data_IF_362118209691
#
_entry.id   IF_362118209691
#
_cell.length_a   1.000
_cell.length_b   1.000
_cell.length_c   1.000
_cell.angle_alpha   90.00
_cell.angle_beta   90.00
_cell.angle_gamma   90.00
#
_symmetry.space_group_name_H-M   'P 1'
#
loop_
_entity.id
_entity.type
_entity.pdbx_description
1 polymer ?
#
# COMPACT_ATOMS: atom_id res chain seq x y z
N UNK A 1 -25.27 -1.02 9.01
CA UNK A 1 -25.53 0.00 7.98
C UNK A 1 -24.85 0.86 7.37
N UNK A 2 -23.95 0.78 5.84
CA UNK A 2 -23.19 1.49 5.28
C UNK A 2 -22.58 3.22 5.67
N UNK A 3 -21.95 3.36 6.23
CA UNK A 3 -21.55 4.42 6.69
C UNK A 3 -21.22 5.34 5.53
N UNK A 4 -22.04 6.13 4.70
CA UNK A 4 -21.84 7.05 3.57
C UNK A 4 -21.24 8.61 4.07
N UNK A 5 -20.06 9.27 3.61
CA UNK A 5 -19.99 10.55 3.80
C UNK A 5 -20.03 11.08 2.44
N UNK A 6 -20.82 12.28 3.07
CA UNK A 6 -21.05 13.35 1.74
C UNK A 6 -19.98 14.16 1.83
N UNK A 7 -19.77 14.14 -0.05
CA UNK A 7 -19.49 15.78 -0.17
C UNK A 7 -19.73 16.30 -1.82
N UNK A 8 -19.96 17.42 -1.50
CA UNK A 8 -20.25 18.25 -2.16
C UNK A 8 -19.73 18.26 -3.74
N UNK A 9 -20.04 18.48 -4.91
CA UNK A 9 -19.05 17.96 -6.29
C UNK A 9 -19.94 19.42 -6.82
N UNK A 10 -19.18 20.36 -8.08
CA UNK A 10 -19.38 20.88 -9.14
C UNK A 10 -19.52 20.06 -10.40
N UNK A 11 -20.76 20.04 -11.41
CA UNK A 11 -20.06 19.79 -12.45
C UNK A 11 -19.72 20.52 -13.22
N UNK A 12 -18.50 19.84 -14.57
CA UNK A 12 -17.39 20.68 -14.94
C UNK A 12 -17.93 20.31 -16.59
N UNK A 13 -18.17 21.21 -17.24
CA UNK A 13 -18.51 21.01 -18.85
C UNK A 13 -17.37 20.68 -19.73
N UNK A 14 -16.02 20.96 -19.46
CA UNK A 14 -15.15 20.48 -20.34
C UNK A 14 -14.03 19.17 -19.71
N UNK A 15 -13.68 18.83 -20.67
CA UNK A 15 -12.75 18.10 -20.32
C UNK A 15 -11.51 18.35 -20.93
N UNK A 16 -10.18 17.81 -20.37
CA UNK A 16 -8.68 17.90 -20.94
C UNK A 16 -7.76 18.75 -20.13
N UNK A 17 -6.52 18.59 -20.52
CA UNK A 17 -5.35 19.59 -19.94
C UNK A 17 -5.56 20.64 -19.38
N UNK A 18 -6.11 21.53 -19.86
CA UNK A 18 -6.15 23.10 -20.11
C UNK A 18 -7.44 23.59 -19.12
N UNK A 19 -8.27 22.80 -19.25
CA UNK A 19 -9.74 22.59 -18.20
C UNK A 19 -9.55 22.74 -16.64
N UNK A 20 -8.65 21.00 -16.57
CA UNK A 20 -8.13 20.31 -15.22
C UNK A 20 -6.67 21.58 -14.61
N UNK A 21 -5.94 21.69 -15.52
CA UNK A 21 -5.18 23.45 -14.75
C UNK A 21 -6.38 24.40 -14.47
N UNK A 22 -7.27 25.24 -15.62
CA UNK A 22 -8.10 26.33 -15.01
C UNK A 22 -8.57 26.28 -13.45
N UNK A 23 -9.23 24.45 -13.30
CA UNK A 23 -9.37 24.14 -11.81
C UNK A 23 -9.13 24.29 -10.85
N UNK A 24 -7.61 23.22 -11.14
CA UNK A 24 -6.49 23.76 -10.08
C UNK A 24 -6.55 25.31 -9.47
N UNK A 25 -5.83 26.14 -10.30
CA UNK A 25 -5.84 27.28 -10.30
C UNK A 25 -6.84 27.91 -9.53
N UNK A 26 -7.94 27.63 -9.78
CA UNK A 26 -9.02 27.68 -9.09
C UNK A 26 -9.35 27.51 -7.46
N UNK A 27 -8.50 26.85 -7.36
CA UNK A 27 -8.72 26.06 -6.00
C UNK A 27 -8.76 25.00 -5.60
N UNK A 28 -9.90 24.13 -6.68
CA UNK A 28 -10.36 22.80 -6.86
C UNK A 28 -9.60 21.95 -7.39
N UNK A 29 -10.12 20.73 -6.99
CA UNK A 29 -9.77 19.71 -7.76
C UNK A 29 -10.57 18.96 -8.28
N UNK A 30 -10.15 18.63 -9.90
CA UNK A 30 -10.87 17.80 -10.73
C UNK A 30 -10.73 15.99 -10.31
N UNK A 31 -12.20 15.83 -10.81
CA UNK A 31 -12.18 14.33 -10.10
C UNK A 31 -13.17 13.73 -11.30
N UNK A 32 -13.34 12.66 -11.62
CA UNK A 32 -14.43 11.77 -12.99
C UNK A 32 -15.30 10.58 -11.80
N UNK A 33 -16.24 10.86 -12.18
CA UNK A 33 -17.02 9.88 -12.01
C UNK A 33 -17.48 8.86 -13.04
N UNK A 34 -17.20 7.27 -12.99
CA UNK A 34 -17.07 6.81 -13.78
C UNK A 34 -18.03 5.31 -13.45
N UNK A 35 -18.52 4.51 -14.28
CA UNK A 35 -18.95 3.51 -14.12
C UNK A 35 -20.46 3.35 -13.75
N UNK A 36 -21.38 1.94 -14.00
CA UNK A 36 -22.71 1.64 -13.91
C UNK A 36 -23.18 1.66 -14.95
N UNK A 37 -21.98 1.46 -16.26
CA UNK A 37 -22.67 1.51 -18.03
C UNK A 37 -23.39 3.19 -17.93
N UNK A 38 -22.96 4.15 -17.53
CA UNK A 38 -23.64 5.36 -17.33
C UNK A 38 -21.81 6.34 -18.19
N UNK A 39 -22.70 7.39 -19.04
CA UNK A 39 -21.01 8.45 -19.30
C UNK A 39 -20.38 8.42 -18.09
N UNK A 40 -19.51 8.70 -17.93
CA UNK A 40 -18.76 9.90 -17.30
C UNK A 40 -18.93 10.80 -16.90
N UNK A 41 -18.86 11.34 -15.90
CA UNK A 41 -19.33 12.64 -15.38
C UNK A 41 -18.09 13.58 -14.78
N UNK A 42 -17.90 14.43 -15.48
CA UNK A 42 -16.58 15.53 -15.05
C UNK A 42 -16.78 16.05 -13.54
N UNK A 43 -16.50 16.06 -12.36
CA UNK A 43 -16.86 17.45 -11.24
C UNK A 43 -15.57 17.95 -10.82
N UNK A 44 -15.90 18.65 -10.13
CA UNK A 44 -14.55 19.59 -9.11
C UNK A 44 -14.99 19.69 -7.97
N UNK A 45 -13.84 19.60 -6.87
CA UNK A 45 -14.11 18.93 -5.61
C UNK A 45 -13.69 20.53 -4.50
N UNK A 46 -14.21 20.59 -3.74
CA UNK A 46 -13.11 21.45 -2.01
C UNK A 46 -12.18 20.68 -2.00
N UNK A 47 -11.14 20.97 -2.05
CA UNK A 47 -9.80 20.28 -1.60
C UNK A 47 -9.43 19.91 0.07
N UNK A 48 -10.08 20.99 0.47
CA UNK A 48 -10.50 20.12 2.10
C UNK A 48 -11.13 19.21 2.47
N UNK A 49 -12.75 19.00 1.79
CA UNK A 49 -13.38 17.40 2.23
C UNK A 49 -12.38 16.64 1.44
N UNK A 50 -11.63 16.74 0.73
CA UNK A 50 -10.60 15.57 0.44
C UNK A 50 -9.65 15.27 1.24
N UNK A 51 -8.85 16.43 1.49
CA UNK A 51 -8.03 15.94 2.46
C UNK A 51 -8.57 15.47 3.95
N UNK A 52 -9.69 15.80 4.44
CA UNK A 52 -10.30 15.40 5.59
C UNK A 52 -10.02 13.96 5.53
N UNK A 53 -10.84 13.41 4.60
CA UNK A 53 -11.26 12.20 4.47
C UNK A 53 -9.63 11.14 3.92
N UNK A 54 -9.13 11.77 3.21
CA UNK A 54 -7.51 11.55 3.00
C UNK A 54 -6.62 11.07 4.80
N UNK A 55 -7.15 12.29 5.70
CA UNK A 55 -6.40 12.16 6.61
C UNK A 55 -7.14 11.03 7.63
N UNK A 56 -8.31 10.66 7.35
CA UNK A 56 -9.00 10.21 8.26
C UNK A 56 -8.68 8.69 7.98
N UNK A 57 -8.07 8.41 6.92
CA UNK A 57 -7.57 6.80 6.70
C UNK A 57 -8.48 6.00 5.77
N UNK A 58 -8.59 4.80 5.37
CA UNK A 58 -9.76 3.89 4.92
C UNK A 58 -10.27 4.49 3.61
N UNK A 59 -9.85 5.45 2.99
CA UNK A 59 -10.74 6.43 2.14
C UNK A 59 -11.33 5.14 1.17
N UNK A 60 -10.24 3.72 0.48
CA UNK A 60 -10.70 3.13 -0.39
C UNK A 60 -11.52 2.00 0.15
N UNK A 61 -12.00 2.04 1.34
CA UNK A 61 -12.69 0.95 1.43
C UNK A 61 -14.76 1.77 1.99
N UNK A 62 -14.13 3.37 1.81
CA UNK A 62 -15.49 4.27 2.29
C UNK A 62 -15.99 4.18 1.10
N UNK A 63 -17.43 4.37 1.43
CA UNK A 63 -18.24 4.92 0.55
C UNK A 63 -18.88 6.27 0.51
N UNK A 64 -19.04 6.83 -0.48
CA UNK A 64 -19.27 8.14 -0.81
C UNK A 64 -20.69 8.73 -1.11
N UNK A 65 -21.05 10.40 -0.99
CA UNK A 65 -22.08 10.45 -1.54
C UNK A 65 -21.66 11.79 -2.08
N UNK A 66 -21.60 11.74 -3.43
CA UNK A 66 -21.39 12.85 -3.76
C UNK A 66 -22.95 13.91 -4.40
N UNK A 67 -23.23 14.94 -4.05
CA UNK A 67 -24.43 15.88 -4.21
C UNK A 67 -23.66 16.73 -5.24
N UNK A 68 -24.30 16.35 -6.38
CA UNK A 68 -24.05 17.47 -7.70
C UNK A 68 -25.35 17.85 -7.80
N UNK A 69 -25.41 19.57 -7.68
CA UNK A 69 -26.86 20.21 -8.40
C UNK A 69 -28.65 19.86 -7.67
N UNK A 70 -28.32 18.64 -6.96
CA UNK A 70 -29.05 18.15 -6.45
C UNK A 70 -29.51 16.96 -6.57
N UNK A 71 -29.30 16.41 -7.43
CA UNK A 71 -28.82 14.91 -7.50
C UNK A 71 -27.67 14.22 -6.39
N UNK A 72 -27.72 13.28 -5.78
CA UNK A 72 -27.26 12.50 -5.22
C UNK A 72 -26.74 11.27 -5.85
N UNK A 73 -25.17 11.11 -6.36
CA UNK A 73 -24.70 9.65 -6.87
C UNK A 73 -23.73 8.95 -5.61
N UNK A 74 -24.43 7.71 -5.26
CA UNK A 74 -22.93 6.74 -4.06
C UNK A 74 -21.73 6.41 -5.44
N UNK A 75 -21.33 6.59 -4.91
CA UNK A 75 -19.62 6.40 -5.29
C UNK A 75 -18.47 5.88 -4.35
N UNK A 76 -17.55 5.30 -5.08
CA UNK A 76 -16.49 4.26 -4.56
C UNK A 76 -14.94 5.32 -4.85
N UNK A 77 -14.03 5.96 -3.89
CA UNK A 77 -12.96 6.45 -4.35
C UNK A 77 -12.22 5.34 -4.80
N UNK A 78 -11.37 5.23 -6.17
CA UNK A 78 -10.41 4.43 -6.52
C UNK A 78 -8.76 4.48 -6.30
N UNK A 79 -9.19 6.32 -7.13
CA UNK A 79 -7.50 6.35 -6.95
C UNK A 79 -7.66 7.91 -6.55
N UNK A 80 -6.35 8.59 -6.08
CA UNK A 80 -6.28 10.02 -5.90
C UNK A 80 -4.74 10.27 -6.31
N UNK A 81 -4.60 10.84 -7.36
CA UNK A 81 -3.07 11.95 -7.82
C UNK A 81 -2.37 12.79 -6.70
N UNK A 82 -1.53 12.82 -6.29
CA UNK A 82 -1.12 13.97 -5.37
C UNK A 82 0.08 14.30 -6.26
N UNK A 83 0.15 15.47 -5.73
CA UNK A 83 1.45 16.75 -6.32
C UNK A 83 2.89 16.13 -5.07
N UNK A 84 3.79 15.79 -6.29
CA UNK A 84 5.18 15.16 -5.17
C UNK A 84 5.74 16.19 -4.74
N UNK A 85 5.41 17.23 -4.21
CA UNK A 85 6.05 18.24 -3.32
C UNK A 85 5.11 18.74 -2.60
N UNK A 86 4.16 18.97 -2.88
CA UNK A 86 2.76 19.39 -1.55
C UNK A 86 1.94 18.75 -0.85
N UNK A 87 2.15 17.47 -1.62
CA UNK A 87 0.95 16.12 -1.62
C UNK A 87 -0.37 16.84 -1.68
N UNK A 88 -0.92 17.90 -2.05
CA UNK A 88 -2.11 18.41 -2.88
C UNK A 88 -2.22 17.32 -3.74
N UNK A 89 -3.79 17.26 -3.37
CA UNK A 89 -4.96 16.22 -4.34
C UNK A 89 -4.58 16.58 -5.85
N UNK A 90 -4.37 16.09 -6.77
CA UNK A 90 -4.45 16.97 -8.05
C UNK A 90 -5.41 16.12 -8.84
N UNK A 91 -5.70 14.84 -8.45
CA UNK A 91 -6.82 14.48 -9.26
C UNK A 91 -7.55 13.39 -8.43
N UNK A 92 -9.02 13.23 -8.62
CA UNK A 92 -9.68 11.99 -7.66
C UNK A 92 -10.37 11.35 -8.50
N UNK A 93 -10.68 9.68 -8.49
CA UNK A 93 -11.15 8.71 -9.51
C UNK A 93 -12.48 8.59 -8.25
N UNK A 94 -13.68 8.69 -9.19
CA UNK A 94 -14.92 7.84 -8.38
C UNK A 94 -15.71 6.49 -9.27
N UNK A 95 -15.59 5.69 -8.96
CA UNK A 95 -16.56 4.35 -9.48
C UNK A 95 -18.27 4.54 -9.04
N UNK A 96 -18.70 5.06 -10.11
CA UNK A 96 -20.20 5.07 -9.29
C UNK A 96 -20.47 3.57 -8.98
N UNK A 97 -21.51 3.27 -8.10
CA UNK A 97 -22.23 2.35 -7.06
C UNK A 97 -23.36 1.94 -7.88
N UNK A 98 -23.59 0.58 -8.87
CA UNK A 98 -24.68 0.45 -8.95
C UNK A 98 -24.93 -0.62 -7.97
N UNK A 99 -26.86 -0.56 -7.53
CA UNK A 99 -27.16 -1.66 -6.76
C UNK A 99 -27.57 -3.07 -7.39
N UNK A 100 -26.54 -3.62 -6.44
CA UNK A 100 -26.99 -5.29 -6.57
C UNK A 100 -25.56 -5.54 -7.65
N UNK A 101 -24.62 -4.88 -7.39
CA UNK A 101 -23.26 -5.10 -8.35
C UNK A 101 -21.85 -5.41 -7.10
N UNK A 102 -21.33 -6.31 -7.70
CA UNK A 102 -20.32 -6.46 -6.44
C UNK A 102 -18.94 -5.86 -6.72
N UNK A 103 -18.64 -5.39 -5.71
CA UNK A 103 -16.96 -4.36 -6.26
C UNK A 103 -16.21 -4.82 -5.64
N UNK A 104 -15.24 -4.29 -6.26
CA UNK A 104 -14.24 -4.84 -5.24
C UNK A 104 -12.92 -3.05 -4.95
N UNK A 105 -13.01 -3.74 -3.35
CA UNK A 105 -12.41 -2.96 -2.44
C UNK A 105 -11.23 -3.05 -1.61
N UNK A 106 -10.52 -2.19 -1.81
CA UNK A 106 -9.11 -2.44 -0.49
C UNK A 106 -9.49 -1.74 0.70
N UNK A 107 -9.76 -3.32 1.51
CA UNK A 107 -9.93 -3.07 3.14
C UNK A 107 -8.80 -2.98 3.38
N UNK A 108 -8.96 -1.73 4.25
CA UNK A 108 -7.47 -1.76 5.98
C UNK A 108 -7.63 -3.00 6.89
N UNK A 109 -6.38 -3.88 7.34
CA UNK A 109 -6.51 -4.46 8.48
C UNK A 109 -5.65 -3.69 9.56
N UNK A 110 -6.47 -3.77 10.71
CA UNK A 110 -6.09 -3.25 11.87
C UNK A 110 -5.59 -4.31 12.64
N UNK A 111 -4.04 -4.19 13.16
CA UNK A 111 -4.26 -4.91 13.84
C UNK A 111 -3.82 -4.62 15.81
N UNK A 112 -4.69 -5.52 16.72
CA UNK A 112 -5.06 -4.99 17.97
C UNK A 112 -4.56 -5.92 18.84
N UNK A 113 -4.68 -5.78 20.17
CA UNK A 113 -4.12 -6.54 21.54
C UNK A 113 -2.72 -6.74 21.21
N UNK A 114 -1.44 -5.70 20.56
CA UNK A 114 -0.25 -6.41 20.46
C UNK A 114 0.29 -5.95 21.81
N UNK A 115 0.29 -5.12 22.68
CA UNK A 115 0.59 -5.66 23.91
C UNK A 115 0.65 -6.58 24.89
N UNK A 116 -0.58 -7.24 24.29
CA UNK A 116 -1.12 -8.28 25.35
C UNK A 116 -0.54 -9.88 24.68
N UNK A 117 -0.11 -9.82 23.34
CA UNK A 117 0.85 -10.92 22.73
C UNK A 117 1.79 -11.26 23.32
N UNK A 118 1.83 -12.56 23.73
CA UNK A 118 2.14 -13.31 24.21
C UNK A 118 4.22 -13.85 23.44
N UNK A 119 3.85 -13.91 22.19
CA UNK A 119 4.45 -14.05 21.31
C UNK A 119 5.65 -12.51 20.85
N UNK A 120 5.21 -11.79 21.14
CA UNK A 120 5.89 -9.92 21.37
C UNK A 120 6.69 -9.90 22.81
N UNK A 121 5.83 -10.06 23.63
CA UNK A 121 6.15 -10.32 25.09
C UNK A 121 7.59 -10.98 24.76
N UNK A 122 7.77 -12.24 24.29
CA UNK A 122 8.82 -12.64 24.45
C UNK A 122 10.09 -12.25 23.62
N UNK A 123 9.92 -10.95 22.78
CA UNK A 123 10.83 -10.31 22.20
C UNK A 123 10.35 -10.79 20.72
N UNK A 124 9.50 -11.08 20.40
CA UNK A 124 9.18 -11.32 19.09
C UNK A 124 8.85 -9.86 17.84
N UNK A 125 8.90 -10.19 16.72
CA UNK A 125 8.84 -8.98 16.54
C UNK A 125 7.74 -9.47 15.12
N UNK A 126 6.23 -8.03 15.39
CA UNK A 126 5.26 -8.19 14.45
C UNK A 126 6.05 -8.24 12.58
N UNK A 127 5.71 -8.79 12.15
CA UNK A 127 5.92 -9.24 10.89
C UNK A 127 4.82 -8.63 9.55
N UNK A 128 4.46 -7.58 9.43
CA UNK A 128 2.84 -7.28 9.07
C UNK A 128 3.18 -7.79 7.37
N UNK A 129 2.35 -8.80 6.57
CA UNK A 129 2.76 -9.08 5.57
C UNK A 129 2.17 -8.16 4.21
N UNK A 130 0.93 -7.83 5.10
CA UNK A 130 -0.23 -6.92 4.47
C UNK A 130 -0.95 -5.86 5.33
N UNK A 131 -0.91 -4.58 5.11
CA UNK A 131 -1.90 -3.75 5.20
C UNK A 131 -2.73 -3.66 5.03
N UNK A 132 -3.30 -4.11 3.71
CA UNK A 132 -4.85 -4.15 3.29
C UNK A 132 -4.97 -5.26 2.61
N UNK A 133 -6.50 -5.57 2.64
CA UNK A 133 -6.72 -6.73 1.56
C UNK A 133 -7.80 -6.74 0.29
N UNK A 134 -8.19 -6.93 -0.23
CA UNK A 134 -8.70 -6.62 -2.08
C UNK A 134 -9.71 -7.48 -1.45
N UNK A 135 -11.15 -7.09 -1.69
CA UNK A 135 -12.18 -8.03 -1.59
C UNK A 135 -13.57 -7.85 -2.25
N UNK A 136 -14.03 -8.68 -3.00
CA UNK A 136 -15.43 -8.41 -3.31
C UNK A 136 -16.56 -8.25 -2.53
N UNK A 137 -17.07 -7.02 -2.42
CA UNK A 137 -18.25 -7.14 -1.22
C UNK A 137 -19.29 -6.25 -1.77
N UNK A 138 -20.41 -6.56 -1.58
CA UNK A 138 -21.80 -5.91 -1.95
C UNK A 138 -21.59 -4.31 -1.12
N UNK A 139 -21.79 -3.43 -2.08
CA UNK A 139 -21.71 -1.56 -2.14
C UNK A 139 -22.46 -1.53 -0.58
N UNK A 140 -23.49 -2.32 -0.23
CA UNK A 140 -24.50 -1.92 1.02
C UNK A 140 -23.93 -2.88 2.57
N UNK A 141 -22.68 -3.35 1.70
CA UNK A 141 -22.19 -4.25 3.58
C UNK A 141 -20.20 -4.25 3.43
N UNK A 142 -20.01 -3.08 2.91
CA UNK A 142 -18.48 -3.10 3.20
C UNK A 142 -18.06 -2.48 4.19
N UNK A 143 -17.07 -3.57 4.74
CA UNK A 143 -16.57 -2.92 6.08
C UNK A 143 -15.50 -2.03 5.49
N UNK A 144 -15.37 -1.13 7.27
CA UNK A 144 -14.27 -0.08 6.82
C UNK A 144 -13.01 -0.56 7.42
N UNK A 145 -12.91 -1.31 8.50
CA UNK A 145 -11.76 -2.03 8.54
C UNK A 145 -11.82 -3.61 8.79
N UNK A 146 -10.63 -4.40 8.70
CA UNK A 146 -10.70 -5.63 9.28
C UNK A 146 -9.98 -5.98 10.39
N UNK A 147 -10.44 -6.25 11.40
CA UNK A 147 -9.56 -6.72 12.89
C UNK A 147 -8.78 -7.82 12.71
N UNK A 148 -7.48 -8.09 13.26
CA UNK A 148 -6.54 -9.02 13.10
C UNK A 148 -6.37 -8.80 14.71
N UNK A 149 -6.56 -9.55 15.47
CA UNK A 149 -6.32 -10.04 17.12
C UNK A 149 -4.89 -10.89 17.25
N UNK A 150 -4.32 -10.07 17.85
CA UNK A 150 -2.82 -10.57 18.26
C UNK A 150 -2.68 -10.91 19.44
N UNK A 151 -3.34 -11.25 20.48
CA UNK A 151 -3.70 -11.79 21.51
C UNK A 151 -3.28 -12.68 22.17
N UNK A 152 -3.64 -13.78 21.54
CA UNK A 152 -3.24 -15.12 21.70
C UNK A 152 -2.00 -15.45 20.90
N UNK A 153 -1.54 -15.25 20.15
CA UNK A 153 -0.28 -15.28 19.33
C UNK A 153 0.94 -15.74 19.79
N UNK A 154 1.80 -16.48 19.40
CA UNK A 154 3.14 -16.97 20.08
C UNK A 154 4.46 -16.53 18.72
N UNK A 155 5.24 -17.21 18.98
CA UNK A 155 6.62 -16.57 18.01
C UNK A 155 6.19 -17.82 16.87
N UNK A 156 6.52 -17.53 15.82
CA UNK A 156 6.21 -18.28 14.54
C UNK A 156 4.64 -18.26 14.08
N UNK A 157 3.33 -18.05 14.90
CA UNK A 157 2.45 -18.35 14.70
C UNK A 157 2.17 -16.92 13.48
N UNK A 158 0.88 -17.06 12.71
CA UNK A 158 0.65 -16.24 11.71
C UNK A 158 -0.75 -16.26 11.82
N UNK A 159 -1.33 -14.96 11.28
CA UNK A 159 -3.06 -14.61 11.04
C UNK A 159 -2.89 -14.82 9.63
N UNK A 160 -4.30 -16.08 9.54
CA UNK A 160 -4.65 -15.81 7.61
C UNK A 160 -5.78 -15.11 7.78
N UNK A 161 -6.68 -15.00 6.32
CA UNK A 161 -8.01 -14.51 6.08
C UNK A 161 -9.23 -15.08 6.87
N UNK A 162 -8.77 -16.15 7.30
CA UNK A 162 -10.06 -16.51 7.88
C UNK A 162 -10.22 -16.37 9.54
N UNK A 163 -8.97 -15.50 10.00
CA UNK A 163 -9.21 -15.48 11.45
C UNK A 163 -9.36 -13.59 11.37
N UNK A 164 -9.97 -13.11 10.51
CA UNK A 164 -10.04 -11.69 10.38
C UNK A 164 -11.64 -11.44 11.00
N UNK A 165 -11.90 -10.67 11.77
CA UNK A 165 -12.73 -10.33 12.07
C UNK A 165 -13.42 -9.62 10.94
N UNK A 166 -14.55 -9.49 10.97
CA UNK A 166 -15.30 -8.76 9.66
C UNK A 166 -15.21 -9.10 8.27
N UNK A 167 -14.43 -10.34 8.19
CA UNK A 167 -14.70 -10.76 6.75
C UNK A 167 -15.47 -11.71 6.09
N UNK A 168 -17.00 -11.64 6.69
CA UNK A 168 -17.80 -13.10 6.61
C UNK A 168 -18.66 -12.62 5.51
N UNK A 169 -18.91 -11.30 5.37
CA UNK A 169 -19.55 -11.09 4.20
C UNK A 169 -18.83 -10.46 2.80
N UNK A 170 -17.53 -10.85 2.79
CA UNK A 170 -16.50 -10.58 1.48
C UNK A 170 -16.32 -11.47 1.42
N UNK A 171 -15.62 -11.45 -0.17
CA UNK A 171 -14.70 -12.57 -0.82
C UNK A 171 -13.03 -11.81 -1.14
N UNK A 172 -11.99 -12.92 -0.66
CA UNK A 172 -10.54 -12.40 -1.45
C UNK A 172 -10.73 -12.46 -2.60
N UNK A 173 -10.16 -11.55 -3.31
CA UNK A 173 -9.64 -11.15 -4.63
C UNK A 173 -7.95 -12.23 -5.05
N UNK A 174 -7.68 -12.94 -3.95
CA UNK A 174 -6.15 -13.37 -3.59
C UNK A 174 -6.71 -14.80 -4.44
N UNK A 175 -5.81 -15.59 -5.35
CA UNK A 175 -6.14 -16.74 -5.77
C UNK A 175 -6.17 -17.50 -4.53
N UNK A 176 -5.65 -17.32 -3.88
CA UNK A 176 -5.24 -18.42 -2.75
C UNK A 176 -6.55 -17.60 -1.87
N UNK A 177 -7.29 -18.97 -1.42
CA UNK A 177 -8.25 -18.42 -0.02
C UNK A 177 -7.63 -18.29 1.22
N UNK A 178 -6.54 -18.53 1.44
CA UNK A 178 -6.36 -18.58 2.99
C UNK A 178 -5.08 -18.50 2.87
N UNK A 179 -4.55 -17.08 2.72
CA UNK A 179 -3.44 -16.19 2.72
C UNK A 179 -2.94 -15.72 3.84
N UNK A 180 -1.89 -15.48 4.09
CA UNK A 180 -1.29 -14.69 5.48
C UNK A 180 -1.42 -13.48 5.10
N UNK A 181 -1.88 -13.08 7.06
CA UNK A 181 -2.01 -11.38 6.97
C UNK A 181 -0.42 -10.56 7.38
N UNK A 182 -0.12 -11.43 8.77
CA UNK A 182 0.58 -10.78 9.33
C UNK A 182 0.94 -12.12 9.96
N UNK A 183 2.60 -12.26 10.47
CA UNK A 183 3.36 -13.31 11.38
C UNK A 183 3.88 -12.84 12.31
N UNK A 184 4.02 -13.57 13.50
CA UNK A 184 4.92 -13.12 14.66
C UNK A 184 6.12 -13.97 14.28
N UNK A 185 7.55 -13.04 14.11
CA UNK A 185 8.84 -13.31 13.45
C UNK A 185 9.60 -13.60 14.86
N UNK A 186 10.62 -14.47 15.09
CA UNK A 186 11.38 -14.56 16.90
C UNK A 186 12.56 -13.10 16.11
N UNK A 187 12.65 -12.84 17.17
CA UNK A 187 13.61 -11.59 17.09
C UNK A 187 15.06 -12.33 16.53
N UNK A 188 15.27 -11.38 15.67
CA UNK A 188 16.92 -11.54 15.25
C UNK A 188 18.09 -11.31 16.30
N UNK A 189 18.31 -12.43 17.19
CA UNK A 189 19.78 -12.06 18.12
C UNK A 189 20.56 -12.56 16.59
N UNK A 190 21.65 -11.75 16.37
CA UNK A 190 22.98 -11.34 15.84
C UNK A 190 23.31 -12.83 16.30
N UNK A 191 23.52 -13.72 15.20
CA UNK A 191 24.19 -15.09 15.55
C UNK A 191 25.50 -15.10 16.34
N UNK A 192 25.81 -13.70 16.84
CA UNK A 192 27.37 -13.34 17.15
C UNK A 192 27.08 -14.00 18.94
N UNK A 193 26.48 -14.54 19.77
CA UNK A 193 26.67 -14.31 21.16
C UNK A 193 26.77 -15.98 21.30
N UNK A 194 26.54 -16.66 20.59
CA UNK A 194 26.71 -18.54 21.19
C UNK A 194 27.75 -18.82 19.92
N UNK A 195 29.16 -18.20 20.10
CA UNK A 195 30.02 -19.64 19.72
C UNK A 195 30.21 -20.00 21.45
N UNK A 196 29.83 -21.66 21.48
CA UNK A 196 30.29 -22.26 23.17
C UNK A 196 31.53 -22.21 23.23
N UNK A 197 32.21 -21.72 23.77
CA UNK A 197 33.60 -21.55 24.48
C UNK A 197 34.38 -23.28 24.74
N UNK A 198 34.71 -24.27 23.83
CA UNK A 198 34.96 -25.30 23.94
C UNK A 198 36.57 -25.15 24.11
N UNK A 199 36.97 -25.64 25.21
CA UNK A 199 38.03 -25.84 25.35
C UNK A 199 39.50 -26.36 24.84
N UNK A 200 40.34 -25.26 25.15
CA UNK A 200 41.91 -25.79 24.61
C UNK A 200 42.47 -26.67 25.33
N UNK A 201 43.42 -27.35 24.32
CA UNK A 201 44.50 -27.39 24.50
C UNK A 201 45.65 -27.72 23.13
N UNK A 202 46.86 -27.30 23.54
CA UNK A 202 47.99 -26.69 22.74
C UNK A 202 48.49 -28.17 22.47
N UNK A 203 49.75 -27.87 21.16
CA UNK A 203 50.74 -28.32 21.81
C UNK A 203 51.69 -28.48 19.78
N UNK A 204 52.68 -27.44 19.75
CA UNK A 204 54.39 -27.80 18.98
C UNK A 204 54.17 -27.22 17.83
N UNK A 205 54.84 -25.75 17.90
CA UNK A 205 55.76 -25.34 16.44
C UNK A 205 56.47 -26.99 16.24
N UNK A 206 58.26 -26.76 15.72
CA UNK A 206 58.28 -25.65 14.68
C UNK A 206 58.76 -25.88 13.29
N UNK A 207 58.85 -24.44 12.49
CA UNK A 207 60.06 -24.23 11.68
C UNK A 207 60.04 -24.78 9.78
N UNK A 208 60.60 -23.45 9.68
CA UNK A 208 61.62 -23.23 8.30
C UNK A 208 60.82 -23.68 6.82
N UNK A 209 60.55 -22.63 5.76
CA UNK A 209 61.35 -21.62 5.42
C UNK A 209 61.50 -21.71 4.23
N UNK A 210 61.64 -19.95 3.59
CA UNK A 210 61.79 -20.03 2.28
C UNK A 210 60.89 -19.58 1.42
N UNK A 211 61.74 -18.01 1.54
CA UNK A 211 61.83 -17.03 0.81
C UNK A 211 61.56 -16.66 -0.65
N UNK A 212 61.05 -15.59 -0.67
CA UNK A 212 61.37 -14.62 -2.02
C UNK A 212 60.42 -14.23 -2.73
N UNK A 213 59.94 -13.06 -2.42
CA UNK A 213 59.34 -11.70 -4.09
C UNK A 213 59.97 -11.76 -4.64
N UNK A 214 60.05 -10.92 -6.13
CA UNK A 214 59.37 -10.19 -6.14
C UNK A 214 58.80 -9.92 -7.69
N UNK A 215 57.56 -8.91 -7.95
CA UNK A 215 57.75 -8.00 -9.21
C UNK A 215 56.89 -8.39 -10.35
N UNK A 216 56.17 -7.57 -10.77
CA UNK A 216 56.18 -6.43 -11.27
C UNK A 216 55.04 -6.17 -11.96
N UNK A 217 54.37 -4.98 -12.08
CA UNK A 217 53.72 -4.27 -13.03
C UNK A 217 53.07 -4.48 -14.33
N UNK A 218 51.84 -4.13 -14.66
CA UNK A 218 52.22 -2.59 -15.63
C UNK A 218 50.10 -2.66 -16.09
N UNK A 219 49.67 -1.66 -15.71
CA UNK A 219 48.49 -1.28 -16.53
C UNK A 219 49.52 -0.75 -17.70
N UNK A 220 48.56 0.10 -18.90
CA UNK A 220 47.83 0.77 -19.00
C UNK A 220 46.79 0.73 -20.86
N UNK A 221 45.98 1.03 -20.82
CA UNK A 221 45.52 2.69 -21.62
C UNK A 221 44.33 1.37 -22.61
N UNK A 222 43.26 2.43 -22.36
CA UNK A 222 42.94 3.50 -23.45
C UNK A 222 42.25 2.84 -24.63
N UNK A 223 41.07 2.90 -25.05
CA UNK A 223 40.18 3.72 -25.99
C UNK A 223 38.77 3.76 -26.09
N UNK A 224 38.27 4.77 -26.47
CA UNK A 224 36.73 5.21 -27.17
C UNK A 224 37.82 5.77 -28.27
N UNK A 225 37.33 5.95 -29.48
CA UNK A 225 36.26 6.85 -29.61
C UNK A 225 34.67 6.48 -31.13
N UNK A 226 34.10 7.71 -31.05
CA UNK A 226 33.18 7.57 -31.74
C UNK A 226 32.24 7.38 -32.52
N UNK A 227 30.91 8.29 -32.70
CA UNK A 227 29.96 8.24 -33.52
C UNK A 227 30.99 8.83 -34.80
N UNK A 228 29.94 8.58 -35.90
CA UNK A 228 29.10 9.45 -36.69
C UNK A 228 27.87 8.88 -37.27
N UNK A 229 26.62 10.17 -36.66
CA UNK A 229 25.95 11.83 -37.88
C UNK A 229 26.11 10.69 -39.20
N UNK A 230 24.28 11.20 -39.51
CA UNK A 230 23.92 11.73 -40.61
C UNK A 230 23.59 11.07 -42.08
N UNK A 231 22.46 11.05 -42.31
CA UNK A 231 21.82 12.17 -43.21
C UNK A 231 20.63 11.33 -43.95
N UNK A 232 19.59 12.49 -43.77
CA UNK A 232 18.37 12.81 -45.17
C UNK A 232 17.94 11.73 -46.07
N UNK A 233 16.76 11.79 -45.83
CA UNK A 233 15.58 11.68 -46.66
C UNK A 233 14.20 12.02 -46.23
#
# INVERSE_FOLDING_TARGET
MANFVTIEAEARARAGKGAARATRRAGRVPAVIYGAKQEPTLISLEPRAVLTEIKRGGWRSRLFELKLGGESTRALMRDIQFHPLTDAAEHVDFQRLAPGEEIRVSVAVHYMNEATSPGLKKGGVLNVVRHTVEVWADPDKVPAFFQADLGTLDINDNIRWHDLRGAEDTRPTAAERDFVVATVAPPTRSAEEEAPVAAAAPVAAPAKGGKAAPAKAAAPAKAAPKAPAAKKK
#
